data_IF_108847294764
#
_entry.id   IF_108847294764
#
_cell.length_a   1.000
_cell.length_b   1.000
_cell.length_c   1.000
_cell.angle_alpha   90.00
_cell.angle_beta   90.00
_cell.angle_gamma   90.00
#
_symmetry.space_group_name_H-M   'P 1'
#
loop_
_entity.id
_entity.type
_entity.pdbx_description
1 polymer ?
#
# COMPACT_ATOMS: atom_id res chain seq x y z
N UNK A 1 21.50 28.93 -1.34
CA UNK A 1 22.26 28.37 -2.19
C UNK A 1 22.82 27.36 -1.93
N UNK A 2 22.18 26.41 -2.69
CA UNK A 2 23.00 24.31 -2.16
C UNK A 2 24.09 24.37 -1.98
N UNK A 3 24.78 24.33 -1.17
CA UNK A 3 26.29 23.67 -0.90
C UNK A 3 27.26 22.95 -2.30
N UNK A 4 28.15 23.20 -2.72
CA UNK A 4 28.63 21.95 -3.90
C UNK A 4 28.91 21.39 -3.11
N UNK A 5 29.55 21.08 -1.88
CA UNK A 5 29.83 19.66 -1.22
C UNK A 5 28.62 19.26 -1.13
N UNK A 6 27.15 18.99 -1.17
CA UNK A 6 25.82 18.43 -0.67
C UNK A 6 26.02 18.07 -2.21
N UNK A 7 26.20 18.43 -3.26
CA UNK A 7 25.69 18.08 -4.38
C UNK A 7 27.28 16.71 -4.89
N UNK A 8 27.94 16.88 -4.34
CA UNK A 8 29.49 15.48 -4.45
C UNK A 8 29.36 14.36 -3.47
N UNK A 9 28.81 14.74 -2.35
CA UNK A 9 29.21 14.16 -1.44
C UNK A 9 27.65 13.13 -0.79
N UNK A 10 26.79 13.08 -2.09
CA UNK A 10 25.17 12.44 -2.00
C UNK A 10 25.03 11.32 -1.79
N UNK A 11 24.54 10.54 -0.83
CA UNK A 11 24.63 9.16 -1.17
C UNK A 11 23.59 8.68 -1.82
N UNK A 12 23.86 8.15 -3.16
CA UNK A 12 23.42 7.80 -4.05
C UNK A 12 22.19 6.39 -3.99
N UNK A 13 22.54 5.83 -3.11
CA UNK A 13 21.72 4.82 -2.19
C UNK A 13 20.51 4.83 -1.84
N UNK A 14 20.57 6.05 -1.28
CA UNK A 14 19.38 7.08 -0.74
C UNK A 14 17.73 7.71 -1.79
N UNK A 15 18.71 7.38 -2.81
CA UNK A 15 17.32 7.87 -4.08
C UNK A 15 16.19 6.84 -3.44
N UNK A 16 14.76 7.88 -3.69
CA UNK A 16 13.82 7.10 -3.88
C UNK A 16 13.13 6.73 -5.08
N UNK A 17 13.93 6.55 -6.27
CA UNK A 17 13.62 5.88 -7.80
C UNK A 17 14.19 4.30 -7.69
N UNK A 18 14.98 4.26 -6.54
CA UNK A 18 15.45 2.66 -5.85
C UNK A 18 14.39 1.51 -5.42
N UNK A 19 14.12 0.76 -5.93
CA UNK A 19 12.33 -0.17 -5.54
C UNK A 19 13.31 -1.03 -4.55
N UNK A 20 12.47 -1.72 -3.70
CA UNK A 20 12.87 -2.57 -2.67
C UNK A 20 13.56 -3.92 -2.99
N UNK A 21 12.96 -4.36 -4.13
CA UNK A 21 13.71 -5.31 -5.38
C UNK A 21 14.99 -4.70 -5.81
N UNK A 22 15.06 -3.41 -6.21
CA UNK A 22 16.54 -3.49 -6.65
C UNK A 22 17.33 -2.84 -5.46
N UNK A 23 16.86 -2.67 -4.03
CA UNK A 23 17.63 -2.62 -3.36
C UNK A 23 18.29 -4.02 -2.65
N UNK A 24 17.43 -5.24 -2.64
CA UNK A 24 17.84 -6.47 -1.95
C UNK A 24 18.41 -6.93 -2.83
N UNK A 25 18.47 -6.56 -4.45
CA UNK A 25 19.65 -7.00 -5.29
C UNK A 25 20.92 -6.39 -5.19
N UNK A 26 21.11 -5.21 -4.86
CA UNK A 26 21.89 -4.17 -4.89
C UNK A 26 22.69 -4.90 -3.23
N UNK A 27 22.20 -4.93 -2.44
CA UNK A 27 22.57 -5.80 -0.86
C UNK A 27 23.23 -7.06 -1.18
N UNK A 28 22.19 -8.20 -1.81
CA UNK A 28 22.75 -9.01 -1.72
C UNK A 28 23.86 -9.61 -2.87
N UNK A 29 24.17 -9.08 -3.84
CA UNK A 29 25.22 -8.88 -5.09
C UNK A 29 26.60 -8.14 -4.09
N UNK A 30 26.18 -7.43 -3.45
CA UNK A 30 27.44 -6.21 -2.48
C UNK A 30 27.62 -7.47 -1.61
N UNK A 31 27.31 -8.46 -1.00
CA UNK A 31 27.36 -9.26 0.08
C UNK A 31 28.10 -10.54 -0.35
N UNK A 32 27.79 -11.35 -1.85
CA UNK A 32 28.18 -11.92 -2.47
C UNK A 32 29.54 -11.56 -2.62
N UNK A 33 29.95 -10.28 -3.27
CA UNK A 33 31.33 -10.05 -3.58
C UNK A 33 32.61 -9.88 -2.80
N UNK A 34 31.60 -9.48 -1.45
CA UNK A 34 32.42 -9.14 0.26
C UNK A 34 32.42 -10.46 0.70
N UNK A 35 31.92 -11.84 0.27
CA UNK A 35 32.26 -13.00 1.06
C UNK A 35 32.99 -14.32 -0.43
N UNK A 36 33.32 -13.24 -0.90
CA UNK A 36 34.22 -14.36 -2.18
C UNK A 36 35.33 -14.63 -1.69
N UNK A 37 35.99 -15.76 -2.02
CA UNK A 37 37.16 -16.66 -1.66
C UNK A 37 38.36 -15.90 -1.70
N UNK A 38 38.03 -15.25 -3.22
CA UNK A 38 39.36 -14.45 -3.33
C UNK A 38 39.71 -12.55 -3.21
N UNK A 39 39.67 -12.33 -2.61
CA UNK A 39 39.74 -10.46 -2.37
C UNK A 39 40.95 -10.51 -3.09
N UNK A 40 40.89 -8.98 -3.72
CA UNK A 40 41.79 -8.31 -4.10
C UNK A 40 42.99 -8.05 -2.41
N UNK A 41 44.05 -7.67 -2.92
CA UNK A 41 45.51 -7.77 -2.10
C UNK A 41 45.16 -6.97 -1.07
N UNK A 42 44.87 -5.67 -1.61
CA UNK A 42 44.93 -4.44 -0.53
C UNK A 42 43.02 -4.49 -0.17
N UNK A 43 42.47 -5.50 -0.33
CA UNK A 43 40.77 -5.11 0.13
C UNK A 43 40.80 -4.88 1.98
N UNK A 44 40.07 -3.95 2.01
CA UNK A 44 40.03 -3.58 3.48
C UNK A 44 38.91 -5.34 4.34
N UNK A 45 38.65 -4.98 5.30
CA UNK A 45 38.00 -6.54 5.89
C UNK A 45 36.63 -6.87 5.36
N UNK A 46 36.57 -7.24 4.49
CA UNK A 46 35.29 -7.20 3.70
C UNK A 46 34.25 -8.46 4.63
N UNK A 47 35.05 -9.18 5.34
CA UNK A 47 34.72 -10.46 6.28
C UNK A 47 33.69 -9.55 7.60
N UNK A 48 34.78 -8.15 8.04
CA UNK A 48 33.67 -7.90 9.01
C UNK A 48 33.08 -7.29 8.56
N UNK A 49 32.71 -5.90 7.18
CA UNK A 49 31.66 -5.55 6.27
C UNK A 49 30.41 -6.27 6.39
N UNK A 50 30.94 -7.54 5.38
CA UNK A 50 29.85 -8.79 5.74
C UNK A 50 28.88 -8.73 7.09
N UNK A 51 29.92 -9.29 7.96
CA UNK A 51 29.22 -9.77 9.26
C UNK A 51 28.20 -8.75 9.76
N UNK A 52 28.52 -7.25 9.74
CA UNK A 52 27.90 -6.20 9.63
C UNK A 52 26.65 -6.00 8.98
N UNK A 53 26.56 -6.18 7.37
CA UNK A 53 25.71 -5.69 6.48
C UNK A 53 24.75 -7.52 6.74
N UNK A 54 25.15 -8.14 6.99
CA UNK A 54 24.05 -9.78 6.98
C UNK A 54 22.69 -9.54 7.34
N UNK A 55 22.87 -8.70 8.85
CA UNK A 55 21.35 -9.19 9.86
C UNK A 55 20.69 -7.77 9.32
N UNK A 56 21.34 -7.04 9.10
CA UNK A 56 20.38 -5.73 8.58
C UNK A 56 19.84 -6.16 7.07
N UNK A 57 20.24 -7.19 6.37
CA UNK A 57 19.92 -7.30 5.06
C UNK A 57 18.79 -8.62 5.34
N UNK A 58 19.12 -9.63 6.37
CA UNK A 58 18.02 -10.49 6.35
C UNK A 58 16.63 -9.63 7.21
N UNK A 59 16.90 -8.82 8.03
CA UNK A 59 15.59 -8.18 8.66
C UNK A 59 14.92 -7.32 7.44
N UNK A 60 15.92 -7.13 6.21
CA UNK A 60 14.87 -6.58 5.49
C UNK A 60 14.28 -7.16 4.27
N UNK A 61 14.78 -8.74 3.91
CA UNK A 61 14.07 -9.51 3.65
C UNK A 61 13.19 -9.88 4.52
N UNK A 62 12.76 -10.18 5.60
CA UNK A 62 11.65 -10.60 6.28
C UNK A 62 10.46 -10.00 6.03
N UNK A 63 10.91 -8.32 6.55
CA UNK A 63 10.17 -7.12 6.02
C UNK A 63 9.32 -6.98 4.59
N UNK A 64 10.39 -7.56 3.47
CA UNK A 64 10.12 -7.64 2.34
C UNK A 64 8.50 -8.79 2.32
N UNK A 65 8.77 -10.12 3.12
CA UNK A 65 8.30 -11.24 2.80
C UNK A 65 6.76 -10.66 3.55
N UNK A 66 6.52 -10.90 4.81
CA UNK A 66 5.47 -9.72 5.40
C UNK A 66 4.66 -8.64 4.62
N UNK A 67 5.46 -8.02 4.21
CA UNK A 67 4.79 -6.61 3.42
C UNK A 67 3.85 -7.46 2.02
N UNK A 68 4.27 -8.41 1.20
CA UNK A 68 4.09 -8.62 0.38
C UNK A 68 2.24 -10.12 0.90
N UNK A 69 2.87 -10.61 2.16
CA UNK A 69 1.38 -10.99 2.61
C UNK A 69 0.30 -10.10 3.17
N UNK A 70 0.63 -9.33 3.55
CA UNK A 70 -0.25 -8.41 4.34
C UNK A 70 -1.00 -7.25 3.03
N UNK A 71 -0.41 -7.65 1.72
CA UNK A 71 -0.80 -6.71 0.48
C UNK A 71 -1.71 -7.23 0.07
N UNK A 72 -1.35 -9.10 -0.15
CA UNK A 72 -2.44 -9.55 -0.31
C UNK A 72 -3.62 -9.71 0.48
N UNK A 73 -3.88 -10.21 1.49
CA UNK A 73 -4.58 -9.55 2.54
C UNK A 73 -5.33 -8.38 2.71
N UNK A 74 -4.68 -7.35 1.74
CA UNK A 74 -5.40 -6.12 1.77
C UNK A 74 -6.66 -6.20 0.46
N UNK A 75 -6.08 -6.47 -0.72
CA UNK A 75 -6.81 -7.29 -1.41
C UNK A 75 -8.30 -8.27 -1.45
N UNK A 76 -7.80 -9.28 -0.45
CA UNK A 76 -8.78 -9.68 -0.07
C UNK A 76 -10.09 -8.63 0.13
N UNK A 77 -9.77 -8.41 1.46
CA UNK A 77 -10.67 -7.36 2.47
C UNK A 77 -11.23 -6.67 1.52
N UNK A 78 -10.36 -5.64 0.74
CA UNK A 78 -10.96 -4.75 -0.29
C UNK A 78 -12.09 -5.44 -1.14
N UNK A 79 -12.13 -6.49 -1.70
CA UNK A 79 -13.33 -7.35 -2.08
C UNK A 79 -14.32 -7.56 -1.55
N UNK A 80 -14.31 -8.05 -0.41
CA UNK A 80 -15.09 -8.19 0.77
C UNK A 80 -15.99 -7.58 1.32
N UNK A 81 -15.43 -5.92 1.61
CA UNK A 81 -15.93 -4.62 1.98
C UNK A 81 -16.99 -4.25 0.44
N UNK A 82 -16.50 -4.55 -0.43
CA UNK A 82 -17.45 -4.31 -1.36
C UNK A 82 -18.36 -5.20 -1.87
N UNK A 83 -18.30 -6.43 -1.86
CA UNK A 83 -19.48 -7.41 -1.98
C UNK A 83 -20.57 -7.22 -0.51
N UNK A 84 -20.11 -6.92 0.42
CA UNK A 84 -20.62 -6.33 2.02
C UNK A 84 -21.51 -5.09 1.27
N UNK A 85 -20.64 -4.37 0.61
CA UNK A 85 -21.34 -2.96 0.66
C UNK A 85 -22.79 -2.82 -0.64
N UNK A 86 -22.29 -3.81 -1.74
CA UNK A 86 -23.25 -4.31 -2.64
C UNK A 86 -24.44 -4.75 -2.28
N UNK A 87 -24.55 -5.78 -1.64
CA UNK A 87 -25.38 -6.67 -0.70
C UNK A 87 -25.90 -5.69 -0.13
N UNK A 88 -25.87 -4.56 0.80
CA UNK A 88 -26.34 -3.99 1.52
C UNK A 88 -27.44 -2.84 0.73
N UNK A 89 -27.35 -1.85 -0.23
CA UNK A 89 -27.31 -1.06 -0.88
C UNK A 89 -28.53 -1.24 -1.57
N UNK A 90 -28.41 -2.71 -1.97
CA UNK A 90 -29.66 -3.31 -2.98
C UNK A 90 -31.06 -3.23 -2.01
N UNK A 91 -30.32 -4.13 -1.10
CA UNK A 91 -31.64 -4.83 -0.13
C UNK A 91 -33.26 -3.66 0.23
N UNK A 92 -32.90 -2.38 0.73
CA UNK A 92 -34.04 -1.21 0.95
C UNK A 92 -34.91 -1.73 -0.34
N UNK A 93 -34.41 -1.76 -1.58
CA UNK A 93 -35.13 -1.43 -2.86
C UNK A 93 -35.80 -2.44 -3.20
N UNK A 94 -35.21 -3.60 -2.72
CA UNK A 94 -36.08 -5.43 -2.73
C UNK A 94 -37.37 -4.92 -1.39
N UNK A 95 -36.78 -4.80 -0.39
CA UNK A 95 -37.91 -4.77 0.58
C UNK A 95 -38.68 -3.83 0.09
N UNK A 96 -38.86 -2.16 -0.16
CA UNK A 96 -39.84 -1.89 -0.90
C UNK A 96 -40.48 -2.17 -2.01
N UNK A 97 -40.12 -2.88 -2.86
CA UNK A 97 -40.67 -3.72 -3.96
C UNK A 97 -41.69 -4.96 -3.61
N UNK A 98 -41.24 -5.51 -2.61
CA UNK A 98 -42.57 -7.00 -2.02
C UNK A 98 -43.18 -6.08 -0.91
N UNK A 99 -42.74 -5.24 -0.18
CA UNK A 99 -43.95 -4.97 0.73
C UNK A 99 -44.71 -3.51 0.81
N UNK A 100 -43.55 -2.40 0.36
CA UNK A 100 -44.74 -0.95 0.59
C UNK A 100 -44.91 -0.82 -0.70
N UNK A 101 -44.61 -1.00 -1.99
CA UNK A 101 -44.78 -0.43 -2.88
C UNK A 101 -46.20 -0.85 -3.51
N UNK A 102 -46.80 -2.58 -3.37
CA UNK A 102 -48.14 -3.04 -3.61
C UNK A 102 -49.07 -2.09 -2.84
N UNK A 103 -48.98 -1.35 -1.54
CA UNK A 103 -49.95 -0.83 -0.83
C UNK A 103 -49.95 0.70 -1.13
N UNK A 104 -48.15 1.05 -1.40
CA UNK A 104 -48.20 3.19 -1.32
C UNK A 104 -47.16 3.25 -1.86
N UNK A 105 -47.79 4.02 -3.06
CA UNK A 105 -47.21 4.26 -4.37
C UNK A 105 -45.68 4.77 -4.00
N UNK A 106 -45.22 5.53 -4.99
CA UNK A 106 -44.02 6.57 -4.79
C UNK A 106 -44.26 7.86 -4.59
N UNK A 107 -45.67 8.16 -4.67
CA UNK A 107 -45.91 9.36 -4.51
C UNK A 107 -46.78 10.15 -3.00
N UNK A 108 -47.00 8.08 -2.09
CA UNK A 108 -47.55 8.86 -0.97
C UNK A 108 -46.46 8.75 0.36
N UNK A 109 -46.97 9.67 1.19
CA UNK A 109 -46.32 10.18 2.83
C UNK A 109 -45.69 9.12 2.81
N UNK A 110 -46.06 7.60 3.33
CA UNK A 110 -45.33 6.70 3.61
C UNK A 110 -44.27 6.12 3.03
N UNK A 111 -44.55 5.76 1.81
CA UNK A 111 -43.31 5.59 0.96
C UNK A 111 -42.20 6.69 0.96
N UNK A 112 -42.37 8.11 1.08
CA UNK A 112 -41.28 9.16 1.10
C UNK A 112 -40.62 9.54 2.42
N UNK A 113 -41.78 8.79 3.96
CA UNK A 113 -40.63 8.64 5.22
C UNK A 113 -39.72 7.41 4.70
N UNK A 114 -39.71 6.26 4.01
CA UNK A 114 -38.77 5.20 3.62
C UNK A 114 -37.88 6.16 2.67
N UNK A 115 -37.97 6.70 1.75
CA UNK A 115 -36.68 7.00 0.92
C UNK A 115 -37.17 8.59 0.58
N UNK A 116 -36.54 9.36 1.37
CA UNK A 116 -36.54 11.10 1.64
C UNK A 116 -36.18 11.63 0.22
N UNK A 117 -35.06 10.90 -0.06
CA UNK A 117 -34.26 11.35 -0.88
C UNK A 117 -34.74 10.30 -2.42
N UNK A 118 -35.74 9.23 -2.54
CA UNK A 118 -35.72 8.56 -3.80
C UNK A 118 -35.31 7.43 -3.17
N UNK A 119 -35.45 6.20 -3.92
CA UNK A 119 -34.76 5.12 -3.89
C UNK A 119 -33.30 4.85 -4.12
N UNK A 120 -32.81 5.67 -5.30
CA UNK A 120 -30.99 5.95 -5.72
C UNK A 120 -30.15 6.35 -4.31
N UNK A 121 -30.97 7.00 -3.27
CA UNK A 121 -30.18 7.35 -2.20
C UNK A 121 -29.17 6.07 -2.00
N UNK A 122 -29.75 5.16 -1.80
CA UNK A 122 -29.25 4.08 -1.27
C UNK A 122 -28.34 3.56 -2.22
N UNK A 123 -28.89 3.16 -3.68
CA UNK A 123 -28.13 2.93 -4.98
C UNK A 123 -26.64 3.84 -4.81
N UNK A 124 -26.35 4.45 -4.91
CA UNK A 124 -25.83 6.07 -5.27
C UNK A 124 -25.38 6.50 -4.12
N UNK A 125 -25.33 5.80 -2.48
CA UNK A 125 -24.87 6.28 -1.30
C UNK A 125 -22.93 5.76 -1.50
N UNK A 126 -22.14 5.91 -0.52
CA UNK A 126 -20.99 5.87 -0.52
C UNK A 126 -20.83 5.37 0.59
N UNK A 127 -19.77 4.56 0.85
CA UNK A 127 -19.62 3.53 2.01
C UNK A 127 -19.65 3.90 3.12
N UNK A 128 -19.29 5.71 3.12
CA UNK A 128 -19.35 6.30 4.45
C UNK A 128 -21.22 6.45 5.11
N UNK A 129 -21.75 6.70 4.04
CA UNK A 129 -23.09 7.23 4.45
C UNK A 129 -24.12 6.39 4.14
N UNK A 130 -24.08 4.73 3.86
CA UNK A 130 -24.84 3.86 3.62
C UNK A 130 -25.40 3.79 5.17
N UNK A 131 -24.56 3.61 5.74
CA UNK A 131 -24.84 3.22 7.54
C UNK A 131 -25.75 3.88 8.45
N UNK A 132 -25.69 5.50 7.87
CA UNK A 132 -26.67 6.17 8.34
C UNK A 132 -28.07 6.10 7.61
N UNK A 133 -27.87 6.06 6.45
CA UNK A 133 -29.20 5.70 5.31
C UNK A 133 -30.07 4.14 5.89
N UNK A 134 -29.28 3.30 6.06
CA UNK A 134 -30.09 1.91 6.77
C UNK A 134 -30.37 1.95 7.57
N UNK A 135 -30.04 2.59 8.82
CA UNK A 135 -30.45 2.96 9.94
C UNK A 135 -31.90 3.38 10.02
N UNK A 136 -31.39 4.66 9.32
CA UNK A 136 -33.39 5.62 9.25
C UNK A 136 -34.21 4.79 8.52
N UNK A 137 -33.52 3.73 7.37
CA UNK A 137 -34.38 2.94 6.85
C UNK A 137 -35.15 1.91 7.97
N UNK A 138 -34.48 1.24 8.81
CA UNK A 138 -34.75 0.58 9.66
C UNK A 138 -35.72 1.57 10.76
N UNK A 139 -35.59 2.30 11.32
CA UNK A 139 -36.07 3.27 12.35
C UNK A 139 -37.35 3.72 11.61
N UNK A 140 -37.98 3.81 10.15
CA UNK A 140 -38.97 4.02 9.51
C UNK A 140 -39.57 2.71 9.55
N UNK A 141 -39.04 1.36 9.35
CA UNK A 141 -39.14 0.22 9.51
C UNK A 141 -40.20 -0.38 10.94
N UNK A 142 -39.58 0.29 11.99
CA UNK A 142 -40.20 -0.22 13.05
C UNK A 142 -41.96 0.63 13.30
N UNK A 143 -41.72 1.67 12.89
CA UNK A 143 -42.93 2.50 12.81
C UNK A 143 -43.66 2.09 12.16
N UNK A 144 -43.84 1.29 10.95
CA UNK A 144 -44.41 0.27 9.73
C UNK A 144 -44.59 -0.46 9.88
N UNK A 145 -44.16 -1.40 11.70
CA UNK A 145 -44.04 -2.97 11.35
C UNK A 145 -44.88 -3.71 11.13
N UNK A 146 -46.18 -3.39 11.02
CA UNK A 146 -47.54 -3.93 9.52
C UNK A 146 -47.10 -3.79 8.35
N UNK A 147 -46.47 -3.00 7.81
CA UNK A 147 -45.81 -2.94 6.53
C UNK A 147 -44.41 -3.78 6.39
N UNK A 148 -43.41 -3.73 6.77
CA UNK A 148 -42.22 -3.84 6.57
C UNK A 148 -41.99 -5.47 8.02
N UNK A 149 -41.92 -7.01 7.16
CA UNK A 149 -41.86 -8.03 8.31
C UNK A 149 -40.53 -7.77 9.48
N UNK A 150 -40.91 -8.10 10.16
CA UNK A 150 -39.34 -8.23 11.36
C UNK A 150 -38.04 -9.31 10.73
N UNK A 151 -38.62 -9.81 9.82
CA UNK A 151 -37.75 -10.87 9.51
C UNK A 151 -36.46 -9.81 8.26
N UNK A 152 -37.23 -9.19 7.35
CA UNK A 152 -36.53 -8.17 6.69
C UNK A 152 -35.78 -7.11 7.01
N UNK A 153 -36.36 -6.58 8.30
CA UNK A 153 -35.48 -5.73 9.15
C UNK A 153 -34.25 -6.16 9.92
N UNK A 154 -34.12 -7.79 10.16
CA UNK A 154 -33.19 -8.44 11.27
C UNK A 154 -32.10 -9.14 10.14
N UNK A 155 -32.61 -9.44 8.70
CA UNK A 155 -31.94 -9.59 7.37
C UNK A 155 -30.99 -8.06 6.74
N UNK A 156 -31.48 -6.85 7.11
CA UNK A 156 -30.81 -5.45 7.03
C UNK A 156 -29.82 -5.32 8.06
N UNK A 157 -30.47 -5.52 9.36
CA UNK A 157 -29.67 -5.40 10.45
C UNK A 157 -28.30 -6.01 10.64
N UNK A 158 -28.64 -7.57 9.80
CA UNK A 158 -27.19 -8.75 9.57
C UNK A 158 -26.32 -8.19 8.73
N UNK A 159 -27.02 -7.74 7.24
CA UNK A 159 -26.17 -7.25 6.70
C UNK A 159 -25.21 -5.91 6.81
N UNK A 160 -25.88 -4.65 7.44
CA UNK A 160 -25.69 -3.73 7.95
C UNK A 160 -23.83 -4.12 8.99
N UNK A 161 -23.99 -4.94 9.70
CA UNK A 161 -23.53 -5.81 10.88
C UNK A 161 -21.85 -6.50 10.05
N UNK A 162 -22.20 -7.54 8.97
CA UNK A 162 -21.26 -7.42 7.88
C UNK A 162 -20.71 -6.57 6.91
N UNK A 163 -21.57 -5.55 6.54
CA UNK A 163 -20.40 -4.51 6.25
C UNK A 163 -19.62 -3.42 7.32
N UNK A 164 -19.89 -3.49 8.08
CA UNK A 164 -19.40 -2.67 9.46
C UNK A 164 -18.12 -3.39 9.91
N UNK A 165 -18.45 -4.64 10.21
CA UNK A 165 -17.25 -5.96 10.13
C UNK A 165 -16.12 -5.83 9.36
N UNK A 166 -16.66 -5.54 8.05
CA UNK A 166 -15.79 -6.00 6.89
C UNK A 166 -14.98 -4.53 6.67
N UNK A 167 -15.42 -3.32 6.85
CA UNK A 167 -14.81 -2.02 6.74
C UNK A 167 -13.79 -2.06 8.35
N UNK A 168 -14.24 -2.57 9.42
CA UNK A 168 -13.32 -2.60 10.75
C UNK A 168 -11.77 -3.36 10.22
N UNK A 169 -12.18 -4.10 9.46
CA UNK A 169 -11.31 -5.43 9.21
C UNK A 169 -10.07 -4.29 8.21
N UNK A 170 -11.11 -4.26 6.97
CA UNK A 170 -10.01 -3.06 6.06
C UNK A 170 -9.52 -1.84 6.71
N UNK A 171 -9.79 -1.83 7.58
CA UNK A 171 -9.32 -0.18 8.28
C UNK A 171 -7.73 -1.24 9.29
N UNK A 172 -8.06 -2.25 10.08
CA UNK A 172 -6.74 -2.53 10.64
C UNK A 172 -5.86 -3.28 9.74
N UNK A 173 -6.53 -3.74 8.70
CA UNK A 173 -5.62 -4.18 7.75
C UNK A 173 -4.77 -3.08 7.04
N UNK A 174 -5.17 -2.10 6.52
CA UNK A 174 -5.02 -0.70 6.11
C UNK A 174 -3.42 -0.36 6.92
N UNK A 175 -3.65 0.06 8.58
CA UNK A 175 -3.34 0.46 9.12
C UNK A 175 -1.88 -0.65 9.84
N UNK A 176 -1.59 -1.43 9.00
CA UNK A 176 -0.77 -2.65 9.24
C UNK A 176 0.06 -2.58 8.26
N UNK A 177 -0.38 -2.49 6.60
CA UNK A 177 -0.15 -1.91 5.72
C UNK A 177 1.16 -1.21 5.77
N UNK A 178 0.57 0.39 6.31
CA UNK A 178 1.24 1.34 6.33
C UNK A 178 1.93 1.13 7.30
N UNK A 179 1.79 0.36 8.57
CA UNK A 179 3.20 0.60 9.36
C UNK A 179 4.15 -0.51 9.06
N UNK A 180 4.04 -1.50 8.08
CA UNK A 180 5.02 -2.59 7.51
C UNK A 180 5.82 -1.83 6.81
N UNK A 181 5.08 -0.93 5.47
CA UNK A 181 5.62 0.05 4.78
C UNK A 181 6.82 0.89 5.41
N UNK A 182 6.36 1.52 6.08
CA UNK A 182 6.77 2.61 6.82
C UNK A 182 8.63 1.80 7.38
N UNK A 183 8.53 0.55 8.21
CA UNK A 183 9.26 -0.45 8.55
C UNK A 183 10.10 -0.77 7.69
N UNK A 184 10.10 -1.38 7.03
CA UNK A 184 10.31 -1.22 5.24
C UNK A 184 11.53 -0.36 4.89
N UNK A 185 10.76 0.86 4.77
CA UNK A 185 11.43 1.76 4.36
C UNK A 185 12.87 2.23 5.40
N UNK A 186 12.40 2.47 6.40
CA UNK A 186 13.51 2.73 7.80
C UNK A 186 14.94 1.15 7.71
N UNK A 187 14.40 0.23 7.31
CA UNK A 187 15.37 -0.61 6.59
C UNK A 187 16.07 -0.92 5.67
N UNK A 188 15.37 -0.23 4.72
CA UNK A 188 15.82 0.43 3.07
C UNK A 188 16.95 1.52 3.46
N UNK A 189 16.75 2.67 4.09
CA UNK A 189 17.55 4.04 4.53
C UNK A 189 18.67 2.83 5.69
N UNK A 190 18.82 2.19 6.69
CA UNK A 190 19.88 1.76 7.13
C UNK A 190 20.60 0.77 6.17
N UNK A 191 20.13 0.01 5.10
CA UNK A 191 20.89 -0.65 3.76
C UNK A 191 21.45 0.45 3.26
N UNK A 192 20.91 1.55 2.96
CA UNK A 192 21.66 2.87 1.93
C UNK A 192 22.90 3.02 2.91
N UNK A 193 22.98 3.34 3.74
CA UNK A 193 23.68 4.16 4.69
C UNK A 193 24.78 3.46 4.72
N UNK A 194 24.43 2.05 5.23
CA UNK A 194 25.72 1.40 4.92
C UNK A 194 26.69 0.65 3.59
N UNK A 195 25.52 0.43 2.80
CA UNK A 195 26.39 0.40 1.64
C UNK A 195 26.78 1.53 0.87
N UNK A 196 26.50 2.97 1.50
CA UNK A 196 27.57 4.37 1.04
C UNK A 196 28.27 4.09 1.71
N UNK A 197 29.06 3.74 3.16
CA UNK A 197 29.80 3.25 4.02
C UNK A 197 30.57 2.86 3.45
N UNK A 198 30.22 1.07 3.07
CA UNK A 198 31.25 0.14 2.74
C UNK A 198 31.83 0.91 1.31
N UNK A 199 31.23 1.31 0.34
CA UNK A 199 31.56 1.72 -1.03
C UNK A 199 32.49 3.23 -0.90
N UNK A 200 32.38 3.94 0.65
CA UNK A 200 33.81 5.03 0.80
C UNK A 200 34.84 3.95 1.12
N UNK A 201 34.93 3.34 1.99
CA UNK A 201 36.06 2.26 2.24
C UNK A 201 36.76 1.96 1.59
N UNK A 202 35.59 1.18 0.20
CA UNK A 202 36.53 0.14 -0.63
C UNK A 202 37.31 0.98 -1.64
N UNK A 203 36.52 2.57 -2.06
CA UNK A 203 37.46 3.32 -2.90
C UNK A 203 38.62 3.87 -2.00
N UNK A 204 37.97 4.56 -1.08
CA UNK A 204 39.73 4.53 0.25
C UNK A 204 40.63 3.55 -0.04
N UNK A 205 40.00 2.78 0.67
CA UNK A 205 41.41 1.27 -0.03
C UNK A 205 41.91 1.04 -0.88
N UNK A 206 41.13 1.38 -2.57
CA UNK A 206 41.42 1.45 -3.67
C UNK A 206 41.70 2.46 -4.59
N UNK A 207 42.36 3.40 -3.78
CA UNK A 207 42.55 4.95 -3.74
C UNK A 207 43.32 5.58 -5.51
N UNK A 208 44.43 4.22 -5.34
CA UNK A 208 45.55 4.19 -6.40
C UNK A 208 45.04 3.39 -7.96
N UNK A 209 44.01 2.92 -7.68
CA UNK A 209 43.34 1.46 -8.39
C UNK A 209 42.12 1.39 -8.36
N UNK A 210 40.67 2.56 -8.47
CA UNK A 210 39.77 2.70 -8.39
C UNK A 210 38.17 1.50 -8.47
N UNK A 211 38.45 1.38 -9.84
CA UNK A 211 37.90 0.19 -10.47
C UNK A 211 38.30 -1.52 -9.80
N UNK A 212 39.27 -1.60 -9.02
CA UNK A 212 39.54 -2.54 -7.80
C UNK A 212 37.51 -2.50 -6.96
N UNK A 213 37.61 -1.46 -7.14
CA UNK A 213 36.13 -1.68 -6.43
C UNK A 213 34.88 -1.72 -6.82
N UNK A 214 35.00 -2.01 -8.44
CA UNK A 214 33.83 -2.01 -9.36
C UNK A 214 32.80 -3.43 -8.41
N UNK A 215 33.77 -4.26 -9.14
CA UNK A 215 33.13 -5.88 -8.64
C UNK A 215 32.39 -6.05 -7.18
N UNK A 216 32.54 -5.24 -6.10
CA UNK A 216 31.80 -4.76 -4.87
C UNK A 216 30.17 -4.43 -5.49
N UNK A 217 30.24 -3.63 -5.86
CA UNK A 217 29.05 -2.80 -6.61
C UNK A 217 28.65 -2.95 -7.73
N UNK A 218 26.82 -3.78 -7.99
CA UNK A 218 26.64 -3.70 -9.29
C UNK A 218 26.19 -1.92 -9.49
N UNK A 219 26.41 -1.29 -9.43
CA UNK A 219 25.49 -0.10 -10.12
C UNK A 219 25.25 0.19 -11.33
N UNK A 220 24.96 -0.84 -11.85
CA UNK A 220 24.24 -0.65 -13.37
C UNK A 220 22.23 -0.61 -12.80
N UNK A 221 22.46 -0.94 -11.21
CA UNK A 221 20.87 -1.40 -11.19
C UNK A 221 20.52 0.03 -10.24
N UNK A 222 21.19 1.43 -10.56
CA UNK A 222 20.70 2.53 -9.63
C UNK A 222 20.45 3.24 -11.15
N UNK A 223 19.15 3.77 -11.03
CA UNK A 223 18.17 4.40 -11.69
C UNK A 223 19.18 5.51 -12.62
N UNK A 224 19.22 5.34 -13.58
CA UNK A 224 19.72 6.11 -14.92
C UNK A 224 19.21 7.52 -14.28
N UNK A 225 19.93 8.66 -13.42
CA UNK A 225 19.43 9.65 -13.41
C UNK A 225 18.93 9.91 -15.14
N UNK A 226 17.48 10.40 -14.76
CA UNK A 226 16.47 10.08 -16.01
C UNK A 226 17.38 11.60 -16.52
N UNK A 227 17.94 11.61 -17.80
CA UNK A 227 18.37 12.47 -19.14
C UNK A 227 17.13 13.19 -19.41
N UNK A 228 17.38 14.80 -18.94
CA UNK A 228 15.70 15.00 -19.44
C UNK A 228 15.62 15.31 -21.07
N UNK A 229 14.39 14.78 -21.15
CA UNK A 229 13.98 14.31 -22.60
C UNK A 229 14.25 15.73 -22.94
N UNK A 230 15.20 16.26 -23.56
CA UNK A 230 15.41 17.06 -24.46
C UNK A 230 14.32 16.54 -25.77
N UNK A 231 13.29 17.34 -26.00
CA UNK A 231 11.99 17.47 -26.93
C UNK A 231 12.75 18.25 -27.85
N UNK A 232 13.17 17.29 -29.01
CA UNK A 232 13.67 18.13 -30.32
C UNK A 232 12.99 19.03 -30.78
N UNK A 233 13.23 20.05 -30.80
CA UNK A 233 12.46 21.81 -31.03
C UNK A 233 11.99 20.57 -32.59
N UNK A 234 10.84 20.81 -32.97
CA UNK A 234 10.28 20.79 -34.32
C UNK A 234 10.89 22.06 -35.27
N UNK A 235 11.60 21.92 -36.05
CA UNK A 235 11.54 23.00 -36.97
C UNK A 235 10.92 22.81 -37.75
N UNK A 236 9.75 24.08 -37.99
CA UNK A 236 8.96 24.41 -38.92
C UNK A 236 9.96 25.09 -39.86
N UNK A 237 9.68 24.12 -41.00
CA UNK A 237 9.83 24.82 -42.38
C UNK A 237 8.77 24.18 -43.17
#
# INVERSE_FOLDING_TARGET
>A
MASPFKKRFRNFFLSKSISRETMKQLVGDHLDALDADKQPEDAPDTAAMAARLRPLYEQFQVGLGTGRAVTAERGSHTGSVGSAFDALKSYPAEVARVHILPKHDEKSAVYKEFFPKGRTAFSGASQKSIGTDIRAFMLTARKYDALVPAAAVAELQTRLKAFEDADTDQGKVAKQTKEGNQAIGKDQKKLAVHLFANFGTLISAFAAEPEKAEPYFNLSLLPSTQRKKNKPATAVA
#
